data_IF_859322574756
#
_entry.id   IF_859322574756
#
_cell.length_a   1.000
_cell.length_b   1.000
_cell.length_c   1.000
_cell.angle_alpha   90.00
_cell.angle_beta   90.00
_cell.angle_gamma   90.00
#
_symmetry.space_group_name_H-M   'P 1'
#
loop_
_entity.id
_entity.type
_entity.pdbx_description
1 polymer ?
#
# COMPACT_ATOMS: atom_id res chain seq x y z
N UNK A 1 -15.38 -11.19 11.21
CA UNK A 1 -13.97 -10.67 12.50
C UNK A 1 -12.80 -10.04 11.74
N UNK A 2 -12.44 -11.56 10.57
CA UNK A 2 -10.75 -11.51 10.08
C UNK A 2 -10.72 -10.35 8.83
N UNK A 3 -11.53 -10.09 8.64
CA UNK A 3 -12.04 -9.17 6.99
C UNK A 3 -11.35 -7.55 7.40
N UNK A 4 -11.80 -7.53 8.70
CA UNK A 4 -11.50 -5.71 8.81
C UNK A 4 -10.16 -5.77 9.17
N UNK A 5 -9.44 -6.64 9.86
CA UNK A 5 -8.05 -6.56 9.89
C UNK A 5 -7.33 -6.29 9.02
N UNK A 6 -7.11 -7.60 7.67
CA UNK A 6 -6.74 -7.33 6.58
C UNK A 6 -6.84 -5.79 6.19
N UNK A 7 -8.51 -5.45 6.15
CA UNK A 7 -8.62 -4.13 5.39
C UNK A 7 -7.66 -3.15 6.54
N UNK A 8 -8.16 -2.98 7.45
CA UNK A 8 -7.03 -2.32 8.47
C UNK A 8 -5.39 -2.07 8.26
N UNK A 9 -5.09 -3.20 7.92
CA UNK A 9 -3.72 -3.40 7.71
C UNK A 9 -3.45 -2.86 6.41
N UNK A 10 -4.28 -3.22 5.30
CA UNK A 10 -4.08 -2.50 4.01
C UNK A 10 -4.49 -1.02 3.97
N UNK A 11 -4.83 -0.17 4.43
CA UNK A 11 -5.76 1.02 4.32
C UNK A 11 -4.18 1.42 5.36
N UNK A 12 -3.92 1.28 6.56
CA UNK A 12 -2.82 1.98 7.11
C UNK A 12 -1.26 1.77 6.18
N UNK A 13 -1.70 1.26 5.40
CA UNK A 13 0.21 0.95 4.23
C UNK A 13 -0.34 2.10 3.33
N UNK A 14 -1.41 2.04 3.02
CA UNK A 14 -2.06 3.28 1.88
C UNK A 14 -1.59 4.34 2.84
N UNK A 15 -2.30 4.67 3.86
CA UNK A 15 -1.70 6.19 4.54
C UNK A 15 -0.53 5.86 4.88
N UNK A 16 0.60 5.12 4.99
CA UNK A 16 1.88 5.56 5.56
C UNK A 16 2.30 5.60 4.17
N UNK A 17 2.44 5.33 3.35
CA UNK A 17 2.44 5.74 1.71
C UNK A 17 2.25 7.30 1.49
N UNK A 18 0.94 7.99 1.55
CA UNK A 18 0.49 8.88 1.59
C UNK A 18 1.29 9.91 2.64
N UNK A 19 1.33 9.78 3.24
CA UNK A 19 2.20 10.60 4.81
C UNK A 19 3.62 10.65 4.53
N UNK A 20 4.62 9.62 3.84
CA UNK A 20 5.46 10.42 3.61
C UNK A 20 6.10 10.98 1.89
N UNK A 21 5.31 10.63 1.19
CA UNK A 21 5.24 11.13 -0.42
C UNK A 21 4.33 12.36 -0.49
N UNK A 22 3.31 12.28 0.15
CA UNK A 22 2.36 13.81 0.21
C UNK A 22 1.49 13.80 -1.09
N UNK A 23 1.00 14.95 -1.72
CA UNK A 23 -0.01 14.39 -2.70
C UNK A 23 0.42 14.96 -4.03
N UNK A 24 0.23 14.15 -5.01
CA UNK A 24 0.65 14.60 -6.38
C UNK A 24 1.43 13.91 -6.70
N UNK A 25 1.69 12.49 -6.71
CA UNK A 25 2.65 11.40 -7.12
C UNK A 25 2.32 10.71 -8.72
N UNK A 26 3.04 10.68 -9.53
CA UNK A 26 2.71 9.46 -10.29
C UNK A 26 2.40 8.28 -9.74
N UNK A 27 1.31 7.41 -10.55
CA UNK A 27 0.47 6.30 -10.03
C UNK A 27 1.76 4.99 -9.92
N UNK A 28 2.93 4.76 -10.97
CA UNK A 28 4.13 4.22 -11.13
C UNK A 28 4.94 4.41 -9.58
N UNK A 29 4.81 5.52 -8.81
CA UNK A 29 5.54 5.41 -7.88
C UNK A 29 4.63 5.45 -6.65
N UNK A 30 3.25 5.62 -6.37
CA UNK A 30 2.80 4.97 -5.36
C UNK A 30 2.61 3.39 -5.63
N UNK A 31 2.40 2.84 -6.88
CA UNK A 31 2.34 1.65 -7.03
C UNK A 31 3.22 0.67 -6.39
N UNK A 32 4.88 1.51 -6.87
CA UNK A 32 6.01 0.82 -6.22
C UNK A 32 6.05 1.00 -4.40
N UNK A 33 5.71 2.51 -3.90
CA UNK A 33 5.77 2.32 -3.02
C UNK A 33 4.78 1.61 -1.74
N UNK A 34 3.70 1.19 -2.47
CA UNK A 34 1.91 0.35 -1.95
C UNK A 34 3.03 -0.51 -1.35
N UNK A 35 3.21 -1.36 -2.89
CA UNK A 35 4.22 -2.70 -2.68
C UNK A 35 4.80 -2.83 -1.91
N UNK A 36 6.01 -1.58 -1.47
CA UNK A 36 7.12 -1.93 -0.59
C UNK A 36 5.94 -2.33 1.07
N UNK A 37 5.31 -1.34 1.57
CA UNK A 37 4.58 -1.70 2.40
C UNK A 37 3.87 -2.41 2.59
N UNK A 38 3.08 -2.90 2.01
CA UNK A 38 2.52 -4.74 1.60
C UNK A 38 3.63 -5.91 1.84
N UNK A 39 4.93 -5.74 1.41
CA UNK A 39 5.69 -6.40 1.66
C UNK A 39 6.12 -6.48 3.29
N UNK A 40 6.19 -5.03 3.87
CA UNK A 40 6.97 -5.15 4.83
C UNK A 40 6.07 -5.74 5.75
N UNK A 41 4.84 -5.58 5.83
CA UNK A 41 3.71 -6.23 6.37
C UNK A 41 2.99 -7.64 6.42
N UNK A 42 4.16 -8.28 5.19
CA UNK A 42 3.79 -9.69 4.85
C UNK A 42 2.45 -9.97 3.86
N UNK A 43 1.88 -8.81 3.56
CA UNK A 43 0.14 -9.27 2.98
C UNK A 43 0.79 -9.47 1.26
N UNK A 44 -0.13 -10.74 1.27
CA UNK A 44 0.28 -11.11 -0.08
C UNK A 44 -0.12 -10.54 -1.41
N UNK A 45 -0.19 -9.89 -2.05
CA UNK A 45 -0.66 -8.58 -3.25
C UNK A 45 -0.03 -9.36 -4.60
N UNK A 46 -0.64 -8.62 -5.99
CA UNK A 46 -0.31 -8.47 -6.91
C UNK A 46 0.03 -7.04 -7.23
N UNK A 47 0.90 -7.21 -8.09
CA UNK A 47 0.92 -5.75 -9.05
C UNK A 47 0.33 -5.65 -10.25
N UNK A 48 -0.21 -4.34 -10.77
CA UNK A 48 -0.83 -4.46 -12.23
C UNK A 48 0.44 -3.67 -13.05
N UNK A 49 0.74 -4.96 -13.99
CA UNK A 49 1.47 -4.92 -15.03
C UNK A 49 1.44 -4.22 -16.20
N UNK A 50 1.93 -2.63 -16.12
CA UNK A 50 1.85 -1.64 -17.02
C UNK A 50 2.26 -2.18 -18.45
#
# INVERSE_FOLDING_TARGET
MEESALTEQIIGAAIEVHRHLGPGLLESAYQKCLARELRLREILFQTEVT
#
